data_IF_093269098440
#
_entry.id   IF_093269098440
#
_cell.length_a   1.000
_cell.length_b   1.000
_cell.length_c   1.000
_cell.angle_alpha   90.00
_cell.angle_beta   90.00
_cell.angle_gamma   90.00
#
_symmetry.space_group_name_H-M   'P 1'
#
loop_
_entity.id
_entity.type
_entity.pdbx_description
1 polymer ?
#
# COMPACT_ATOMS: atom_id res chain seq x y z
N UNK A 1 13.32 -1.22 -0.92
CA UNK A 1 13.22 -2.03 0.84
C UNK A 1 11.48 -1.71 1.22
N UNK A 2 10.77 -2.34 1.98
CA UNK A 2 9.54 -2.55 2.11
C UNK A 2 9.73 -2.14 3.33
N UNK A 3 8.43 -0.95 4.22
CA UNK A 3 8.65 -0.31 5.13
C UNK A 3 7.28 -0.58 5.95
N UNK A 4 7.19 -1.41 7.13
CA UNK A 4 6.06 -1.59 7.89
C UNK A 4 5.99 -1.04 9.07
N UNK A 5 4.53 -0.21 8.49
CA UNK A 5 4.77 1.22 9.73
C UNK A 5 3.38 0.55 10.91
N UNK A 6 4.30 0.22 11.97
CA UNK A 6 3.32 -0.19 13.11
C UNK A 6 3.12 0.42 14.38
N UNK A 7 1.64 0.47 14.94
CA UNK A 7 1.82 1.54 16.25
C UNK A 7 0.82 0.57 17.12
N UNK A 8 1.38 0.21 18.86
CA UNK A 8 0.79 -0.69 19.31
C UNK A 8 0.67 -1.99 18.82
N UNK A 9 1.56 -3.00 17.86
CA UNK A 9 1.59 -3.83 17.45
C UNK A 9 0.53 -4.18 16.47
N UNK A 10 -0.30 -3.26 15.55
CA UNK A 10 -0.59 -2.53 14.79
C UNK A 10 -0.51 -1.97 13.39
N UNK A 11 -0.27 -2.96 12.53
CA UNK A 11 0.09 -2.75 11.34
C UNK A 11 -1.03 -1.65 10.24
N UNK A 12 -0.38 -0.05 10.41
CA UNK A 12 -0.85 0.99 10.02
C UNK A 12 -0.71 1.33 8.15
N UNK A 13 0.58 1.01 7.71
CA UNK A 13 1.03 0.98 6.31
C UNK A 13 2.16 0.25 6.31
N UNK A 14 2.06 0.08 4.80
CA UNK A 14 3.03 -0.44 3.67
C UNK A 14 3.54 0.09 2.83
N UNK A 15 5.11 0.79 2.62
CA UNK A 15 5.27 1.60 2.23
C UNK A 15 6.54 0.98 1.15
N UNK A 16 6.31 0.64 -0.35
CA UNK A 16 7.06 0.60 -1.32
C UNK A 16 7.72 1.30 -1.82
N UNK A 17 9.11 1.33 -1.05
CA UNK A 17 10.26 2.50 -2.07
C UNK A 17 9.96 2.36 -3.36
N UNK A 18 10.33 2.99 -4.30
CA UNK A 18 10.54 3.14 -5.65
C UNK A 18 11.87 2.67 -6.04
N UNK A 19 12.52 1.94 -5.49
CA UNK A 19 14.27 1.24 -5.56
C UNK A 19 13.76 -0.29 -5.16
N UNK A 20 12.42 -0.51 -4.56
CA UNK A 20 12.07 -1.80 -4.40
C UNK A 20 12.50 -3.03 -5.47
N UNK A 21 13.37 -3.93 -4.99
CA UNK A 21 13.42 -4.78 -6.60
C UNK A 21 13.50 -6.34 -5.20
N UNK A 22 12.99 -7.28 -6.25
CA UNK A 22 13.28 -8.71 -5.66
C UNK A 22 13.70 -9.47 -7.14
N UNK A 23 13.88 -11.01 -6.40
CA UNK A 23 14.30 -11.87 -7.30
C UNK A 23 13.15 -11.76 -8.42
N UNK A 24 12.92 -13.14 -9.05
CA UNK A 24 12.24 -13.07 -9.93
C UNK A 24 11.02 -13.92 -9.45
N UNK A 25 9.42 -13.91 -9.64
CA UNK A 25 8.45 -14.60 -9.71
C UNK A 25 7.71 -13.71 -9.16
N UNK A 26 6.69 -14.11 -7.88
CA UNK A 26 5.65 -13.61 -7.60
C UNK A 26 6.06 -13.63 -5.77
N UNK A 27 5.63 -12.10 -5.36
CA UNK A 27 5.63 -12.15 -3.76
C UNK A 27 4.50 -11.30 -3.37
N UNK A 28 3.51 -11.61 -2.47
CA UNK A 28 2.90 -10.54 -1.59
C UNK A 28 2.87 -10.27 -0.47
N UNK A 29 2.90 -8.83 -0.49
CA UNK A 29 3.26 -8.23 0.96
C UNK A 29 2.16 -8.39 2.05
N UNK A 30 1.00 -8.77 2.02
CA UNK A 30 -0.32 -8.77 2.41
C UNK A 30 -0.36 -10.28 3.31
N UNK A 31 -1.12 -10.40 4.09
CA UNK A 31 -1.66 -11.83 4.73
C UNK A 31 -2.67 -12.31 3.57
N UNK A 32 -3.06 -13.35 4.19
CA UNK A 32 -4.03 -14.51 3.10
C UNK A 32 -5.64 -13.52 3.76
N UNK A 33 -5.21 -12.65 4.67
CA UNK A 33 -6.52 -12.42 5.56
C UNK A 33 -7.16 -11.10 4.74
N UNK A 34 -6.31 -10.56 4.38
CA UNK A 34 -6.43 -9.46 3.47
C UNK A 34 -7.63 -9.17 2.64
N UNK A 35 -8.33 -8.17 2.84
CA UNK A 35 -9.06 -8.22 1.73
C UNK A 35 -8.85 -7.84 0.48
N UNK A 36 -7.79 -6.68 0.24
CA UNK A 36 -7.04 -6.35 -0.59
C UNK A 36 -5.57 -7.24 -0.79
N UNK A 37 -5.43 -7.80 -1.88
CA UNK A 37 -3.94 -7.81 -1.38
C UNK A 37 -2.87 -7.13 -2.27
N UNK A 38 -1.74 -7.25 -1.64
CA UNK A 38 -0.62 -5.91 -2.41
C UNK A 38 0.28 -7.06 -2.54
N UNK A 39 1.09 -6.73 -3.91
CA UNK A 39 1.85 -8.27 -4.16
C UNK A 39 3.13 -7.42 -5.24
N UNK A 40 4.13 -7.66 -5.39
CA UNK A 40 5.52 -7.98 -5.94
C UNK A 40 5.33 -8.70 -7.06
N UNK A 41 5.54 -8.50 -8.68
CA UNK A 41 5.66 -9.69 -9.53
C UNK A 41 6.84 -9.26 -10.27
N UNK A 42 7.96 -9.99 -11.04
CA UNK A 42 9.10 -9.88 -12.00
C UNK A 42 9.40 -11.34 -12.80
N UNK A 43 9.09 -10.86 -13.96
CA UNK A 43 8.92 -11.88 -15.03
C UNK A 43 9.84 -11.63 -16.25
N UNK A 44 10.77 -12.84 -16.52
CA UNK A 44 11.47 -12.40 -17.75
C UNK A 44 10.51 -12.13 -19.50
N UNK A 45 11.21 -11.96 -19.84
CA UNK A 45 10.27 -11.68 -21.28
C UNK A 45 9.72 -13.27 -21.57
N UNK A 46 8.67 -13.25 -22.35
CA UNK A 46 8.05 -14.51 -22.91
C UNK A 46 7.41 -15.64 -21.31
N UNK A 47 7.97 -14.96 -20.55
CA UNK A 47 7.24 -15.80 -19.44
C UNK A 47 5.62 -15.67 -19.70
N UNK A 48 4.96 -16.51 -19.38
CA UNK A 48 3.50 -16.68 -19.79
C UNK A 48 2.42 -17.09 -18.14
N UNK A 49 1.98 -15.89 -18.23
CA UNK A 49 0.83 -15.84 -16.58
C UNK A 49 0.03 -16.40 -17.45
N UNK A 50 -0.76 -17.77 -16.97
CA UNK A 50 -1.58 -18.31 -17.47
C UNK A 50 -3.13 -17.83 -17.68
N UNK A 51 -3.79 -17.83 -18.75
CA UNK A 51 -5.15 -17.26 -18.09
C UNK A 51 -6.08 -17.76 -16.71
N UNK A 52 -6.58 -16.77 -16.27
CA UNK A 52 -7.27 -17.43 -14.97
C UNK A 52 -8.55 -16.48 -14.47
N UNK A 53 -9.59 -16.85 -13.95
CA UNK A 53 -10.02 -15.74 -13.47
C UNK A 53 -10.28 -16.32 -12.01
N UNK A 54 -10.94 -15.85 -11.30
CA UNK A 54 -11.05 -15.18 -9.83
C UNK A 54 -12.66 -15.73 -9.55
N UNK A 55 -13.09 -16.42 -8.76
CA UNK A 55 -13.93 -17.46 -8.31
C UNK A 55 -14.87 -16.22 -7.63
N UNK A 56 -16.28 -15.91 -7.55
CA UNK A 56 -17.27 -14.82 -6.84
C UNK A 56 -16.85 -16.02 -5.25
N UNK A 57 -16.76 -14.51 -4.44
CA UNK A 57 -17.06 -15.03 -3.17
C UNK A 57 -17.55 -13.99 -2.65
N UNK A 58 -18.18 -14.30 -1.55
CA UNK A 58 -18.62 -13.31 -0.23
C UNK A 58 -17.40 -12.74 0.52
N UNK A 59 -17.01 -11.48 0.97
CA UNK A 59 -15.91 -10.62 1.56
C UNK A 59 -16.65 -10.04 2.69
N UNK A 60 -16.52 -10.10 3.98
CA UNK A 60 -16.50 -8.73 4.56
C UNK A 60 -15.51 -8.10 4.96
N UNK A 61 -16.13 -6.48 4.60
CA UNK A 61 -14.75 -5.81 4.67
C UNK A 61 -15.00 -5.02 5.94
N UNK A 62 -14.02 -5.14 7.14
CA UNK A 62 -14.61 -4.32 8.56
C UNK A 62 -13.91 -2.90 8.71
N UNK A 63 -12.19 -2.93 7.52
CA UNK A 63 -11.79 -1.73 7.44
C UNK A 63 -11.37 -1.77 6.05
N UNK A 64 -10.93 -0.18 5.65
CA UNK A 64 -10.93 -0.07 4.13
C UNK A 64 -9.73 0.07 4.28
N UNK A 65 -9.16 -0.49 3.05
CA UNK A 65 -7.76 -0.06 2.80
C UNK A 65 -7.66 0.70 1.42
N UNK A 66 -6.33 1.28 1.43
CA UNK A 66 -6.20 2.22 0.55
C UNK A 66 -4.74 2.22 -0.03
N UNK A 67 -4.37 2.12 -1.41
CA UNK A 67 -3.34 1.89 -2.03
C UNK A 67 -3.02 3.46 -3.11
N UNK A 68 -1.80 3.95 -2.53
CA UNK A 68 -1.76 5.42 -2.80
C UNK A 68 -0.21 4.90 -3.80
N UNK A 69 -0.25 5.44 -4.79
CA UNK A 69 0.88 5.29 -6.27
C UNK A 69 1.11 7.02 -6.36
N UNK A 70 2.26 7.32 -6.10
CA UNK A 70 2.96 8.58 -5.95
C UNK A 70 3.88 8.44 -7.29
N UNK A 71 2.66 9.24 -8.37
CA UNK A 71 3.93 9.66 -9.90
C UNK A 71 4.79 10.89 -9.42
N UNK A 72 4.64 11.95 -8.83
CA UNK A 72 5.05 12.95 -9.20
C UNK A 72 5.17 13.82 -7.42
N UNK A 73 6.30 14.59 -6.96
CA UNK A 73 6.13 15.10 -6.21
C UNK A 73 6.92 14.50 -4.59
N UNK A 74 6.50 15.44 -3.45
CA UNK A 74 6.49 15.10 -2.12
C UNK A 74 5.26 14.77 -1.16
N UNK A 75 4.85 14.08 -0.55
CA UNK A 75 3.49 13.59 -0.18
C UNK A 75 4.04 13.20 1.57
N UNK A 76 3.61 14.24 2.34
CA UNK A 76 3.87 13.70 3.99
C UNK A 76 2.34 13.04 4.28
N UNK A 77 2.79 11.74 4.90
CA UNK A 77 1.55 10.91 5.43
C UNK A 77 1.81 11.09 6.80
N UNK A 78 0.44 11.72 7.94
CA UNK A 78 0.51 11.54 8.95
C UNK A 78 -0.32 10.54 9.42
N UNK A 79 0.07 9.58 10.57
CA UNK A 79 -1.01 9.00 11.06
C UNK A 79 -1.28 9.49 12.49
N UNK A 80 -3.01 8.80 12.67
CA UNK A 80 -3.56 8.98 13.58
C UNK A 80 -4.14 7.90 14.68
N UNK A 81 -4.58 7.83 15.66
CA UNK A 81 -4.94 6.62 16.16
C UNK A 81 -6.82 6.90 16.03
N UNK A 82 -6.92 5.94 16.68
CA UNK A 82 -8.74 5.92 16.33
C UNK A 82 -9.62 7.18 16.70
N UNK A 83 -8.84 7.64 18.06
CA UNK A 83 -9.58 8.71 18.18
C UNK A 83 -8.48 10.11 18.13
N UNK A 84 -8.67 10.04 16.50
CA UNK A 84 -7.63 11.20 15.76
C UNK A 84 -7.07 11.96 16.63
N UNK A 85 -5.57 10.97 17.22
CA UNK A 85 -4.64 11.70 17.76
C UNK A 85 -3.86 11.80 16.62
N UNK A 86 -2.58 12.57 16.54
CA UNK A 86 -1.87 12.57 15.76
C UNK A 86 -0.28 11.74 16.35
N UNK A 87 0.13 10.74 15.85
CA UNK A 87 1.15 9.56 16.65
C UNK A 87 2.35 10.54 15.52
N UNK A 88 2.39 10.14 14.23
CA UNK A 88 3.94 10.56 13.39
C UNK A 88 3.89 10.47 12.24
N UNK A 89 4.50 11.04 11.26
CA UNK A 89 4.31 11.03 9.76
C UNK A 89 5.51 9.96 9.01
N UNK A 90 5.74 9.62 7.84
CA UNK A 90 6.26 9.73 6.35
C UNK A 90 5.80 10.34 5.90
N UNK A 91 7.07 10.40 4.85
CA UNK A 91 7.17 11.02 3.31
C UNK A 91 7.04 9.35 2.85
N UNK A 92 6.81 9.68 1.38
CA UNK A 92 6.75 9.19 0.33
C UNK A 92 6.83 10.34 -0.73
N UNK A 93 7.65 10.01 -1.73
CA UNK A 93 8.16 10.31 -2.96
C UNK A 93 7.82 9.40 -4.18
N UNK A 94 8.11 10.24 -5.38
CA UNK A 94 7.46 9.93 -6.66
C UNK A 94 8.57 8.37 -7.14
N UNK A 95 7.63 7.59 -7.35
CA UNK A 95 7.52 6.20 -7.42
C UNK A 95 7.73 5.38 -6.32
N UNK A 96 7.20 5.79 -5.42
CA UNK A 96 6.70 4.91 -3.84
C UNK A 96 5.33 4.84 -4.02
N UNK A 97 4.88 3.58 -3.49
CA UNK A 97 3.80 2.78 -3.35
C UNK A 97 3.58 3.18 -1.75
N UNK A 98 2.21 3.62 -1.47
CA UNK A 98 1.81 2.92 0.45
C UNK A 98 0.84 2.53 0.27
N UNK A 99 0.35 0.97 0.92
CA UNK A 99 -1.00 1.03 1.51
C UNK A 99 -1.18 0.79 2.80
N UNK A 100 -2.33 2.28 2.93
CA UNK A 100 -2.85 2.02 4.20
C UNK A 100 -4.19 1.09 4.57
N UNK A 101 -3.48 0.71 5.86
CA UNK A 101 -4.46 -0.25 6.54
C UNK A 101 -5.16 -0.38 7.38
N UNK A 102 -4.86 0.39 8.57
CA UNK A 102 -5.37 0.48 9.55
C UNK A 102 -5.23 1.90 10.38
N UNK A 103 -5.75 2.76 11.38
CA UNK A 103 -5.85 3.82 11.79
C UNK A 103 -6.09 4.89 11.38
N UNK A 104 -5.97 6.00 11.69
CA UNK A 104 -6.42 7.42 10.42
C UNK A 104 -5.54 8.12 10.07
N UNK A 105 -5.52 8.74 8.80
CA UNK A 105 -4.51 9.06 7.88
C UNK A 105 -5.19 10.01 7.67
N UNK A 106 -3.98 11.13 7.42
CA UNK A 106 -3.89 12.37 6.22
C UNK A 106 -2.82 12.84 5.77
N UNK A 107 -2.62 13.69 4.59
CA UNK A 107 -1.62 14.21 4.29
C UNK A 107 -1.86 15.59 3.65
N UNK A 108 -0.06 15.92 3.99
CA UNK A 108 0.49 17.35 3.91
C UNK A 108 1.51 17.37 2.52
N UNK A 109 0.49 18.16 1.44
CA UNK A 109 1.64 18.16 -0.05
C UNK A 109 2.92 19.12 0.15
N UNK A 110 3.94 18.43 -0.06
CA UNK A 110 5.21 19.33 0.08
C UNK A 110 5.66 19.46 -1.06
N UNK A 111 5.39 18.75 -2.24
CA UNK A 111 6.04 19.29 -3.49
C UNK A 111 4.70 18.78 -4.59
N UNK A 112 4.35 19.79 -5.62
CA UNK A 112 3.43 19.64 -5.99
C UNK A 112 3.30 17.77 -6.43
N UNK A 113 1.81 17.34 -6.41
CA UNK A 113 2.13 15.59 -6.08
C UNK A 113 1.09 15.42 -7.57
N UNK A 114 1.01 14.35 -7.93
CA UNK A 114 0.28 13.68 -8.70
C UNK A 114 0.10 12.38 -8.33
N UNK A 115 -1.35 11.41 -7.99
CA UNK A 115 -1.44 10.20 -7.20
C UNK A 115 -2.52 9.73 -7.77
N UNK A 116 -2.08 8.41 -7.81
CA UNK A 116 -3.56 7.60 -7.99
C UNK A 116 -3.67 7.19 -6.59
N UNK A 117 -5.20 6.69 -6.65
CA UNK A 117 -5.63 5.75 -5.06
C UNK A 117 -6.33 4.55 -5.61
N UNK A 118 -6.40 3.70 -5.20
CA UNK A 118 -7.05 2.31 -5.24
C UNK A 118 -7.38 2.01 -3.76
N UNK A 119 -9.17 1.91 -3.52
CA UNK A 119 -9.41 1.56 -2.22
C UNK A 119 -10.89 0.95 -2.57
N UNK A 120 -11.42 0.09 -1.94
CA UNK A 120 -12.03 0.00 -1.76
C UNK A 120 -13.72 0.64 -1.61
N UNK A 121 -14.66 0.89 -2.39
CA UNK A 121 -15.97 1.27 -2.64
C UNK A 121 -16.28 1.87 -1.20
#
# INVERSE_FOLDING_TARGET
MIEKVFHKKKLFALIVRSKFRKKWGINFFTSKESTQQFGYMKHKKNHLIMPHKHNKRLTKILTTTEVIILFKGILRVDFYNDKKKYLFSSKIYAGDIIMLVNGGHGFKVLKDIEMIEVKQG
#
